data_IF_813641781899
#
_entry.id   IF_813641781899
#
_cell.length_a   1.000
_cell.length_b   1.000
_cell.length_c   1.000
_cell.angle_alpha   90.00
_cell.angle_beta   90.00
_cell.angle_gamma   90.00
#
_symmetry.space_group_name_H-M   'P 1'
#
loop_
_entity.id
_entity.type
_entity.pdbx_description
1 polymer ?
#
# COMPACT_ATOMS: atom_id res chain seq x y z
N UNK A 1 -3.69 -0.74 2.68
CA UNK A 1 -3.85 -1.60 4.42
C UNK A 1 -4.92 -2.43 4.70
N UNK A 2 -5.83 -1.46 4.75
CA UNK A 2 -7.36 -1.83 4.39
C UNK A 2 -8.04 -1.85 3.09
N UNK A 3 -7.98 -0.96 2.36
CA UNK A 3 -8.97 -1.02 1.02
C UNK A 3 -8.03 -1.91 0.58
N UNK A 4 -6.92 -1.54 -0.07
CA UNK A 4 -5.97 -2.58 -0.80
C UNK A 4 -6.18 -3.80 -0.94
N UNK A 5 -6.52 -4.24 0.45
CA UNK A 5 -6.39 -5.35 1.57
C UNK A 5 -8.16 -6.17 1.27
N UNK A 6 -9.19 -4.96 0.87
CA UNK A 6 -10.70 -5.30 0.44
C UNK A 6 -10.77 -5.84 -1.48
N UNK A 7 -9.80 -4.52 -1.69
CA UNK A 7 -9.62 -4.72 -3.23
C UNK A 7 -8.70 -6.39 -3.72
N UNK A 8 -8.13 -6.94 -2.92
CA UNK A 8 -7.07 -7.89 -2.98
C UNK A 8 -7.91 -8.69 -2.57
N UNK A 9 -8.47 -8.75 -1.50
CA UNK A 9 -8.86 -10.35 -0.80
C UNK A 9 -10.94 -10.80 -1.35
N UNK A 10 -10.98 -10.02 -2.58
CA UNK A 10 -11.62 -10.44 -2.83
C UNK A 10 -13.38 -10.76 -2.17
N UNK A 11 -13.68 -9.75 -1.30
CA UNK A 11 -14.22 -10.26 -0.06
C UNK A 11 -15.69 -10.62 -0.73
N UNK A 12 -15.91 -11.79 -0.39
CA UNK A 12 -17.22 -12.94 -0.56
C UNK A 12 -18.01 -12.92 0.84
N UNK A 13 -17.51 -11.58 1.77
CA UNK A 13 -18.06 -11.86 3.04
C UNK A 13 -18.45 -9.97 3.56
N UNK A 14 -18.41 -9.54 2.65
CA UNK A 14 -18.95 -8.23 3.04
C UNK A 14 -20.69 -8.18 3.24
N UNK A 15 -20.99 -8.91 3.07
CA UNK A 15 -22.77 -8.94 3.72
C UNK A 15 -23.25 -8.90 5.16
N UNK A 16 -21.81 -9.24 6.35
CA UNK A 16 -22.17 -9.05 7.40
C UNK A 16 -21.91 -8.04 8.49
N UNK A 17 -21.50 -6.78 7.72
CA UNK A 17 -21.37 -5.69 8.30
C UNK A 17 -22.82 -4.99 8.82
N UNK A 18 -23.77 -4.48 9.73
CA UNK A 18 -24.55 -4.44 10.42
C UNK A 18 -23.81 -2.83 11.20
N UNK A 19 -23.82 -1.74 10.65
CA UNK A 19 -23.04 -0.87 11.49
C UNK A 19 -23.12 0.81 10.67
N UNK A 20 -23.76 1.44 11.42
CA UNK A 20 -23.52 3.19 10.95
C UNK A 20 -22.03 3.78 10.67
N UNK A 21 -20.58 2.91 10.53
CA UNK A 21 -19.40 3.32 10.13
C UNK A 21 -19.19 3.60 8.45
N UNK A 22 -19.25 5.16 8.39
CA UNK A 22 -18.70 5.72 7.33
C UNK A 22 -17.04 4.63 6.30
N UNK A 23 -16.74 4.08 7.15
CA UNK A 23 -15.41 3.19 6.58
C UNK A 23 -15.93 2.02 6.09
N UNK A 24 -17.18 1.20 6.68
CA UNK A 24 -17.50 -0.07 5.89
C UNK A 24 -18.64 0.42 5.07
N UNK A 25 -19.21 1.35 5.10
CA UNK A 25 -20.11 1.56 4.20
C UNK A 25 -18.85 1.87 2.58
N UNK A 26 -17.93 2.64 2.46
CA UNK A 26 -17.15 3.11 2.26
C UNK A 26 -16.40 1.73 1.32
N UNK A 27 -15.76 0.99 2.22
CA UNK A 27 -15.47 -0.26 1.45
C UNK A 27 -16.22 -1.04 0.98
N UNK A 28 -17.51 -1.30 1.04
CA UNK A 28 -18.58 -1.90 0.23
C UNK A 28 -19.28 -1.40 -0.83
N UNK A 29 -19.04 -0.14 -0.83
CA UNK A 29 -19.33 0.31 -2.48
C UNK A 29 -17.85 0.41 -3.20
N UNK A 30 -16.89 0.27 -2.80
CA UNK A 30 -15.48 -0.01 -3.30
C UNK A 30 -15.37 -1.57 -4.00
N UNK A 31 -15.85 -2.17 -3.22
CA UNK A 31 -15.56 -3.98 -3.42
C UNK A 31 -16.45 -4.05 -4.67
N UNK A 32 -18.24 -3.19 -4.40
CA UNK A 32 -19.18 -3.54 -5.57
C UNK A 32 -18.41 -2.70 -7.08
N UNK A 33 -17.54 -1.86 -7.01
CA UNK A 33 -17.10 -1.30 -8.02
C UNK A 33 -15.69 -2.18 -8.54
N UNK A 34 -15.15 -3.06 -7.49
CA UNK A 34 -14.00 -4.14 -8.12
C UNK A 34 -14.61 -5.57 -8.80
N UNK A 35 -16.07 -5.74 -8.35
CA UNK A 35 -16.14 -6.73 -8.59
C UNK A 35 -16.19 -7.59 -9.87
N UNK A 36 -15.91 -6.68 -11.28
CA UNK A 36 -15.36 -7.03 -12.39
C UNK A 36 -14.45 -6.61 -12.43
N UNK A 37 -13.25 -6.33 -12.13
CA UNK A 37 -12.03 -5.63 -12.26
C UNK A 37 -11.37 -6.84 -12.36
N UNK A 38 -10.54 -6.67 -13.74
CA UNK A 38 -9.43 -7.69 -14.22
C UNK A 38 -8.20 -7.20 -14.45
N UNK A 39 -6.96 -6.95 -13.35
CA UNK A 39 -6.10 -6.20 -14.08
C UNK A 39 -4.93 -6.59 -13.17
N UNK A 40 -3.58 -5.78 -12.46
CA UNK A 40 -2.91 -5.77 -11.60
C UNK A 40 -3.06 -4.69 -10.81
N UNK A 41 -3.29 -4.74 -9.54
CA UNK A 41 -3.05 -4.05 -7.95
C UNK A 41 -1.65 -4.41 -7.53
N UNK A 42 -0.93 -2.62 -7.33
CA UNK A 42 0.10 -2.89 -7.06
C UNK A 42 -0.11 -1.96 -5.80
N UNK A 43 0.34 -2.79 -4.47
CA UNK A 43 -0.09 -1.80 -3.10
C UNK A 43 0.67 -1.69 -2.58
N UNK A 44 1.50 -0.66 -2.14
CA UNK A 44 2.87 -0.40 -1.80
C UNK A 44 2.54 0.46 -0.42
N UNK A 45 2.96 -0.78 0.88
CA UNK A 45 2.81 -0.20 1.87
C UNK A 45 4.17 -0.25 2.55
N UNK A 46 3.76 -0.13 3.98
CA UNK A 46 5.29 0.70 4.97
C UNK A 46 6.69 -0.02 4.46
N UNK A 47 6.13 -1.66 5.03
CA UNK A 47 7.42 -2.19 4.75
C UNK A 47 7.95 -3.29 3.74
N UNK A 48 6.70 -3.53 2.93
CA UNK A 48 6.10 -4.62 1.45
C UNK A 48 5.15 -3.96 0.48
N UNK A 49 6.11 -4.23 -0.46
CA UNK A 49 4.93 -3.23 -1.66
C UNK A 49 4.48 -4.95 -2.29
N UNK A 50 3.09 -5.34 -2.81
CA UNK A 50 2.33 -6.39 -3.50
C UNK A 50 2.30 -6.38 -4.27
N UNK A 51 2.28 -7.21 -5.29
CA UNK A 51 1.75 -7.15 -6.54
C UNK A 51 0.83 -8.38 -6.93
N UNK A 52 0.10 -7.95 -7.03
CA UNK A 52 -1.42 -8.67 -7.07
C UNK A 52 -2.06 -8.87 -8.37
N UNK A 53 -1.96 -9.73 -9.36
CA UNK A 53 -2.88 -9.85 -10.52
C UNK A 53 -4.82 -10.35 -9.79
N UNK A 54 -5.48 -9.67 -10.39
CA UNK A 54 -7.04 -9.71 -10.38
C UNK A 54 -7.78 -10.00 -11.21
N UNK A 55 -8.35 -11.50 -11.54
CA UNK A 55 -9.45 -11.90 -12.31
C UNK A 55 -10.89 -11.60 -11.87
N UNK A 56 -11.53 -11.27 -12.28
CA UNK A 56 -13.17 -10.71 -11.81
C UNK A 56 -13.21 -10.06 -10.63
N UNK A 57 -12.64 -9.28 -9.92
CA UNK A 57 -12.59 -8.86 -8.70
C UNK A 57 -11.67 -9.75 -7.11
N UNK A 58 -11.35 -11.05 -8.01
CA UNK A 58 -10.81 -12.16 -7.07
C UNK A 58 -8.85 -12.08 -7.84
N UNK A 59 -8.04 -11.98 -6.18
CA UNK A 59 -6.79 -12.18 -6.84
C UNK A 59 -6.62 -13.48 -7.26
N UNK A 60 -5.86 -13.62 -8.11
CA UNK A 60 -5.41 -14.70 -8.64
C UNK A 60 -3.99 -15.66 -7.11
N UNK A 61 -4.51 -16.30 -6.45
CA UNK A 61 -3.57 -16.86 -5.22
C UNK A 61 -2.34 -17.76 -6.34
N UNK A 62 -0.67 -17.62 -5.57
CA UNK A 62 -0.08 -18.14 -6.40
C UNK A 62 0.85 -17.04 -7.26
N UNK A 63 0.38 -16.40 -7.43
CA UNK A 63 1.13 -15.48 -8.57
C UNK A 63 1.38 -14.45 -8.25
N UNK A 64 0.86 -13.45 -6.78
CA UNK A 64 1.24 -12.96 -6.27
C UNK A 64 2.59 -12.50 -5.96
N UNK A 65 3.34 -11.22 -6.30
CA UNK A 65 4.70 -11.14 -5.90
C UNK A 65 5.19 -10.11 -4.78
N UNK A 66 5.80 -10.36 -3.99
CA UNK A 66 6.31 -9.58 -2.58
C UNK A 66 7.34 -8.85 -3.04
N UNK A 67 7.66 -8.00 -2.69
CA UNK A 67 8.83 -7.29 -2.97
C UNK A 67 8.71 -6.33 -1.16
N UNK A 68 9.89 -6.56 -0.63
CA UNK A 68 10.52 -6.29 1.09
C UNK A 68 10.76 -5.25 1.23
N UNK A 69 9.84 -4.07 -0.10
CA UNK A 69 10.42 -3.14 0.23
C UNK A 69 9.42 -1.94 0.17
N UNK A 70 9.46 -1.30 1.04
CA UNK A 70 8.22 -0.08 1.24
C UNK A 70 8.51 1.66 1.52
N UNK A 71 7.13 1.94 2.25
CA UNK A 71 7.87 3.46 2.39
C UNK A 71 8.34 3.74 3.25
N UNK A 72 9.04 2.70 4.35
CA UNK A 72 10.06 2.65 5.56
C UNK A 72 11.91 2.90 5.02
N UNK A 73 11.81 2.64 3.96
CA UNK A 73 12.82 2.13 3.11
C UNK A 73 13.09 3.43 2.52
N UNK A 74 12.11 3.99 2.19
CA UNK A 74 12.23 5.65 1.41
C UNK A 74 12.32 6.00 2.45
N UNK A 75 12.22 6.27 3.27
CA UNK A 75 12.17 7.38 4.79
C UNK A 75 13.61 7.24 5.46
N UNK A 76 14.00 5.89 5.24
CA UNK A 76 15.22 5.80 5.98
C UNK A 76 16.26 6.19 5.14
N UNK A 77 16.54 6.09 3.28
CA UNK A 77 17.14 6.43 2.46
C UNK A 77 16.95 8.41 2.41
N UNK A 78 16.07 8.47 2.67
CA UNK A 78 16.10 10.29 2.80
C UNK A 78 16.31 10.92 4.07
N UNK A 79 16.20 9.99 5.08
CA UNK A 79 17.11 10.43 6.41
C UNK A 79 18.00 10.62 6.29
N UNK A 80 19.09 9.40 5.53
CA UNK A 80 20.78 9.05 5.57
C UNK A 80 21.11 10.27 4.86
N UNK A 81 20.44 10.79 3.62
CA UNK A 81 20.61 11.93 2.80
C UNK A 81 20.93 13.30 3.62
N UNK A 82 19.79 13.10 4.26
CA UNK A 82 19.62 14.65 4.68
C UNK A 82 21.00 14.77 5.97
N UNK A 83 21.00 14.41 6.48
CA UNK A 83 21.95 13.65 7.77
C UNK A 83 23.65 13.70 6.81
N UNK A 84 23.62 13.38 5.71
CA UNK A 84 25.06 13.70 5.04
C UNK A 84 25.32 14.92 4.57
N UNK A 85 23.57 15.67 4.07
CA UNK A 85 23.78 16.95 3.92
C UNK A 85 24.25 18.08 5.01
N UNK A 86 23.78 17.80 6.12
CA UNK A 86 23.51 18.33 6.93
C UNK A 86 24.92 18.76 7.71
N UNK A 87 26.13 17.28 8.16
CA UNK A 87 27.34 17.13 7.93
C UNK A 87 28.00 18.54 7.13
N UNK A 88 27.87 18.08 5.81
CA UNK A 88 28.44 18.87 4.82
C UNK A 88 28.32 20.61 5.02
N UNK A 89 27.40 20.63 5.66
CA UNK A 89 26.86 21.97 5.69
C UNK A 89 27.30 22.88 6.73
N UNK A 90 27.71 21.71 7.86
CA UNK A 90 28.47 22.09 9.32
C UNK A 90 29.69 21.94 8.92
N UNK A 91 30.45 21.44 8.21
CA UNK A 91 31.21 21.46 8.05
C UNK A 91 31.88 22.73 6.96
N UNK A 92 31.14 23.18 5.94
CA UNK A 92 31.11 24.31 5.41
C UNK A 92 31.47 25.49 6.33
N UNK A 93 30.21 25.74 7.09
CA UNK A 93 30.05 26.71 8.16
C UNK A 93 31.04 27.25 9.13
N UNK A 94 32.04 25.95 9.43
CA UNK A 94 32.99 25.67 9.95
C UNK A 94 34.70 26.40 9.55
N UNK A 95 34.30 26.22 8.23
CA UNK A 95 35.83 26.56 7.15
C UNK A 95 35.53 28.15 6.31
N UNK A 96 34.62 28.76 6.89
CA UNK A 96 34.01 30.40 6.52
C UNK A 96 34.53 30.81 7.88
#
# INVERSE_FOLDING_TARGET
DLLSALAICGCSSAWRVSGEDPFAAAAGRLCRQMQNFTGVVIDVGSSVSRISPLLSGLAISGVVVELPLGGRDLDLLIRDDLLAQNERLERRSRNE
#
